data_IF_920619398674
#
_entry.id   IF_920619398674
#
_cell.length_a   1.000
_cell.length_b   1.000
_cell.length_c   1.000
_cell.angle_alpha   90.00
_cell.angle_beta   90.00
_cell.angle_gamma   90.00
#
_symmetry.space_group_name_H-M   'P 1'
#
loop_
_entity.id
_entity.type
_entity.pdbx_description
1 polymer ?
#
# COMPACT_ATOMS: atom_id res chain seq x y z
N UNK A 1 9.93 3.35 8.14
CA UNK A 1 9.74 2.18 8.51
C UNK A 1 8.82 1.97 7.08
N UNK A 2 8.14 2.56 6.33
CA UNK A 2 7.09 2.18 5.38
C UNK A 2 7.60 2.09 4.12
N UNK A 3 8.76 3.07 4.36
CA UNK A 3 9.97 2.63 3.18
C UNK A 3 10.52 1.30 3.07
N UNK A 4 11.18 0.79 4.38
CA UNK A 4 11.85 -0.36 4.89
C UNK A 4 11.45 -1.55 4.68
N UNK A 5 9.50 -1.57 4.73
CA UNK A 5 8.60 -2.70 4.72
C UNK A 5 8.70 -2.95 2.83
N UNK A 6 8.61 -1.51 2.63
CA UNK A 6 8.39 -1.93 1.02
C UNK A 6 9.80 -2.24 0.31
N UNK A 7 10.55 -1.99 0.96
CA UNK A 7 12.32 -2.61 0.19
C UNK A 7 12.47 -3.77 0.79
N UNK A 8 12.18 -4.39 1.60
CA UNK A 8 11.93 -5.75 1.89
C UNK A 8 10.91 -6.59 1.00
N UNK A 9 9.69 -6.16 1.35
CA UNK A 9 8.94 -6.72 0.12
C UNK A 9 9.60 -6.62 -1.84
N UNK A 10 9.79 -6.08 -2.16
CA UNK A 10 10.37 -6.01 -3.36
C UNK A 10 11.24 -6.93 -3.42
N UNK A 11 12.43 -6.90 -2.22
CA UNK A 11 13.62 -7.42 -2.64
C UNK A 11 12.84 -9.31 -2.19
N UNK A 12 12.23 -9.50 -1.73
CA UNK A 12 11.65 -11.13 -1.39
C UNK A 12 10.95 -11.33 -3.24
N UNK A 13 10.72 -10.17 -4.50
CA UNK A 13 10.49 -10.64 -5.24
C UNK A 13 11.20 -10.41 -6.54
N UNK A 14 12.78 -9.78 -6.43
CA UNK A 14 13.84 -9.10 -7.09
C UNK A 14 13.32 -8.44 -8.10
N UNK A 15 12.72 -7.46 -7.63
CA UNK A 15 12.34 -5.79 -8.40
C UNK A 15 13.19 -4.96 -7.40
N UNK A 16 14.18 -4.13 -8.49
CA UNK A 16 14.68 -3.22 -7.86
C UNK A 16 13.88 -1.94 -8.02
N UNK A 17 13.87 -1.08 -7.10
CA UNK A 17 13.24 0.20 -6.78
C UNK A 17 14.45 1.57 -7.39
N UNK A 18 13.77 1.99 -8.31
CA UNK A 18 14.52 2.82 -9.42
C UNK A 18 14.76 4.02 -8.37
N UNK A 19 13.60 4.58 -8.46
CA UNK A 19 13.34 6.42 -7.68
C UNK A 19 12.51 6.82 -6.39
N UNK A 20 12.63 7.23 -5.85
CA UNK A 20 12.23 7.66 -5.16
C UNK A 20 12.09 9.45 -5.05
N UNK A 21 10.39 9.69 -4.63
CA UNK A 21 10.15 11.16 -4.55
C UNK A 21 9.05 10.79 -3.11
N UNK A 22 9.49 11.82 -2.52
CA UNK A 22 9.30 11.83 -0.94
C UNK A 22 8.46 10.71 -0.18
N UNK A 23 6.94 10.67 -0.70
CA UNK A 23 6.28 9.25 -0.10
C UNK A 23 5.70 8.67 -1.14
N UNK A 24 6.35 8.54 -2.69
CA UNK A 24 6.41 7.77 -3.33
C UNK A 24 7.91 7.13 -3.74
N UNK A 25 7.50 5.60 -3.82
CA UNK A 25 7.84 4.17 -4.32
C UNK A 25 7.62 4.21 -5.65
N UNK A 26 9.25 4.58 -6.84
CA UNK A 26 8.95 4.33 -8.28
C UNK A 26 9.36 2.80 -8.27
N UNK A 27 8.45 1.79 -9.35
CA UNK A 27 8.88 0.55 -10.03
C UNK A 27 8.77 0.30 -11.30
N UNK A 28 9.84 -0.65 -11.85
CA UNK A 28 9.46 -0.86 -13.14
C UNK A 28 8.56 -1.92 -13.53
N UNK A 29 8.35 -2.99 -12.52
CA UNK A 29 7.75 -4.32 -12.39
C UNK A 29 6.55 -4.17 -11.36
N UNK A 30 5.48 -4.35 -11.86
CA UNK A 30 4.37 -4.25 -11.39
C UNK A 30 4.38 -5.67 -10.19
N UNK A 31 4.62 -5.55 -9.11
CA UNK A 31 4.91 -6.64 -7.96
C UNK A 31 3.09 -6.96 -7.41
N UNK A 32 3.48 -8.48 -7.28
CA UNK A 32 2.13 -9.56 -6.82
C UNK A 32 2.37 -9.41 -6.07
N UNK A 33 0.76 -9.46 -4.88
CA UNK A 33 0.40 -9.34 -3.55
C UNK A 33 1.05 -8.30 -2.55
N UNK A 34 0.09 -7.22 -3.39
CA UNK A 34 0.24 -5.63 -2.48
C UNK A 34 -0.46 -5.98 -1.66
N UNK A 35 -1.41 -6.74 -1.16
CA UNK A 35 -2.65 -6.64 -0.01
C UNK A 35 -1.54 -7.14 1.21
N UNK A 36 0.01 -7.53 0.98
CA UNK A 36 0.93 -8.18 1.98
C UNK A 36 1.16 -6.92 3.03
N UNK A 37 1.52 -5.65 1.85
CA UNK A 37 1.93 -4.37 3.18
C UNK A 37 0.50 -3.57 3.59
N UNK A 38 1.69 -3.59 4.79
CA UNK A 38 0.49 -2.66 5.79
C UNK A 38 0.72 -1.03 6.32
N UNK A 39 1.79 -0.44 5.72
CA UNK A 39 1.99 0.79 5.04
C UNK A 39 1.72 1.84 3.90
N UNK A 40 1.92 0.46 2.80
CA UNK A 40 1.30 1.53 1.97
C UNK A 40 -0.14 1.56 1.52
N UNK A 41 -0.28 2.46 1.36
CA UNK A 41 -2.08 2.91 1.08
C UNK A 41 -2.99 2.16 -0.52
N UNK A 42 -2.21 2.72 -1.26
CA UNK A 42 -2.40 2.57 -3.12
C UNK A 42 -1.48 2.23 -3.72
N UNK A 43 -1.62 1.70 -4.99
CA UNK A 43 -0.24 1.40 -5.78
C UNK A 43 -1.10 2.08 -7.35
N UNK A 44 -0.46 3.02 -8.15
CA UNK A 44 -0.95 3.26 -9.26
C UNK A 44 -0.07 3.32 -10.42
N UNK A 45 -0.58 3.15 -11.69
CA UNK A 45 0.40 2.53 -12.53
C UNK A 45 0.74 4.36 -13.24
N UNK A 46 1.43 4.62 -13.74
CA UNK A 46 1.90 5.98 -14.21
C UNK A 46 1.42 6.04 -15.37
N UNK A 47 0.87 7.46 -15.61
CA UNK A 47 -0.43 7.46 -17.25
C UNK A 47 0.25 8.89 -17.74
N UNK A 48 0.31 9.04 -19.09
CA UNK A 48 -0.18 9.87 -19.95
C UNK A 48 -1.54 10.46 -20.09
N UNK A 49 -1.86 11.46 -19.56
CA UNK A 49 -3.32 11.92 -19.53
C UNK A 49 -4.00 12.28 -20.96
N UNK A 50 -3.13 12.82 -21.57
CA UNK A 50 -3.49 12.76 -22.88
C UNK A 50 -3.85 11.69 -23.94
N UNK A 51 -2.91 10.51 -23.43
CA UNK A 51 -2.97 9.49 -24.08
C UNK A 51 -4.27 8.27 -22.96
N UNK A 52 -4.00 8.43 -22.19
CA UNK A 52 -4.86 7.54 -21.13
C UNK A 52 -6.44 7.89 -21.32
N UNK A 53 -6.94 5.88 -21.70
CA UNK A 53 -8.22 6.07 -21.84
C UNK A 53 -8.96 5.09 -20.59
N UNK A 54 -9.89 5.96 -19.84
CA UNK A 54 -10.66 4.69 -18.52
C UNK A 54 -11.20 3.70 -18.97
N UNK A 55 -11.15 3.12 -18.11
CA UNK A 55 -12.73 2.01 -18.48
C UNK A 55 -13.77 2.43 -17.64
N UNK A 56 -14.79 2.86 -18.73
CA UNK A 56 -16.06 3.18 -18.19
C UNK A 56 -15.58 4.65 -17.18
N UNK A 57 -16.52 5.29 -16.22
CA UNK A 57 -16.36 6.05 -15.52
C UNK A 57 -15.24 6.53 -14.88
N UNK A 58 -15.10 7.62 -14.61
CA UNK A 58 -13.77 8.12 -14.24
C UNK A 58 -13.68 9.18 -12.58
N UNK A 59 -12.80 9.08 -11.90
CA UNK A 59 -12.81 10.60 -11.54
C UNK A 59 -11.09 10.63 -10.84
N UNK A 60 -11.32 12.19 -11.32
CA UNK A 60 -9.67 12.66 -11.00
C UNK A 60 -9.28 13.16 -9.69
N UNK A 61 -8.55 12.84 -8.71
CA UNK A 61 -7.72 12.80 -7.03
C UNK A 61 -6.81 13.47 -6.79
N UNK A 62 -6.40 14.31 -6.35
CA UNK A 62 -5.14 15.15 -6.34
C UNK A 62 -4.48 14.93 -4.75
N UNK A 63 -3.25 14.84 -4.84
CA UNK A 63 -2.62 15.28 -3.35
C UNK A 63 -1.60 16.14 -3.16
N UNK A 64 -1.41 16.51 -2.26
CA UNK A 64 -0.34 17.56 -1.87
C UNK A 64 0.68 16.83 -1.44
N UNK A 65 1.70 16.34 -2.07
CA UNK A 65 2.69 16.01 -0.52
C UNK A 65 4.09 16.97 -0.22
N UNK A 66 3.71 18.18 -0.20
CA UNK A 66 4.45 19.14 -0.29
C UNK A 66 4.00 20.28 0.46
N UNK A 67 4.75 21.08 0.71
CA UNK A 67 4.35 22.29 1.70
C UNK A 67 4.08 23.31 0.96
N UNK A 68 3.99 23.21 0.08
CA UNK A 68 4.01 24.31 -0.99
C UNK A 68 2.06 24.51 -1.21
N UNK A 69 1.97 26.06 -1.61
CA UNK A 69 0.62 25.77 -2.35
C UNK A 69 -0.03 24.85 -3.39
N UNK A 70 -1.23 24.68 -3.23
CA UNK A 70 -1.38 23.47 -4.15
C UNK A 70 -2.93 23.34 -4.04
N UNK A 71 -3.64 24.10 -5.45
CA UNK A 71 -5.11 24.01 -5.97
C UNK A 71 -5.52 22.78 -6.57
N UNK A 72 -6.19 22.24 -5.39
CA UNK A 72 -6.76 20.96 -5.77
C UNK A 72 -7.45 20.48 -6.65
N UNK A 73 -8.67 21.59 -6.88
CA UNK A 73 -9.76 21.66 -7.79
C UNK A 73 -9.57 22.10 -8.80
N UNK A 74 -8.02 22.75 -9.23
CA UNK A 74 -7.81 23.01 -9.97
C UNK A 74 -6.90 22.25 -10.86
N UNK A 75 -6.34 21.40 -10.28
CA UNK A 75 -5.45 20.50 -10.87
C UNK A 75 -6.48 19.49 -11.24
N UNK A 76 -7.62 18.82 -10.77
CA UNK A 76 -8.31 17.65 -10.56
C UNK A 76 -8.78 18.19 -11.80
N UNK A 77 -9.55 19.17 -12.41
CA UNK A 77 -10.14 19.96 -13.65
C UNK A 77 -9.26 20.06 -15.12
N UNK A 78 -8.13 20.27 -14.59
CA UNK A 78 -7.18 20.10 -15.92
C UNK A 78 -6.95 18.80 -16.31
N UNK A 79 -6.48 17.83 -15.38
CA UNK A 79 -6.18 16.22 -16.03
C UNK A 79 -7.39 15.79 -16.16
N UNK A 80 -8.38 16.56 -16.14
CA UNK A 80 -9.85 15.46 -15.90
C UNK A 80 -10.26 15.89 -17.28
N UNK A 81 -10.29 17.30 -17.86
CA UNK A 81 -10.33 17.88 -19.43
C UNK A 81 -9.34 17.20 -20.21
N UNK A 82 -7.74 17.02 -20.05
CA UNK A 82 -7.17 15.92 -20.43
C UNK A 82 -7.69 14.85 -20.79
N UNK A 83 -7.91 13.57 -19.81
CA UNK A 83 -8.59 12.89 -19.85
C UNK A 83 -9.94 12.74 -20.93
N UNK A 84 -10.86 14.05 -20.46
CA UNK A 84 -12.20 13.78 -20.83
C UNK A 84 -12.26 14.07 -22.49
N UNK A 85 -11.56 14.72 -23.29
CA UNK A 85 -11.32 14.57 -24.62
C UNK A 85 -11.52 13.27 -25.26
N UNK A 86 -12.37 12.61 -24.68
CA UNK A 86 -12.22 11.06 -25.53
C UNK A 86 -13.52 10.06 -25.23
N UNK A 87 -14.34 10.83 -24.55
CA UNK A 87 -16.54 10.30 -24.39
C UNK A 87 -16.20 9.64 -22.90
N UNK A 88 -15.29 9.98 -22.16
CA UNK A 88 -15.66 9.01 -20.86
C UNK A 88 -16.62 9.94 -19.64
N UNK A 89 -17.70 9.60 -19.21
CA UNK A 89 -18.18 9.90 -17.65
C UNK A 89 -17.28 9.90 -16.77
N UNK A 90 -17.89 11.18 -16.67
CA UNK A 90 -16.81 11.35 -14.84
C UNK A 90 -18.04 11.02 -13.68
N UNK A 91 -17.45 10.10 -12.87
CA UNK A 91 -18.10 9.95 -11.82
C UNK A 91 -17.30 10.35 -10.53
N UNK A 92 -17.80 11.16 -10.02
CA UNK A 92 -17.08 11.41 -8.67
C UNK A 92 -17.28 10.79 -7.45
N UNK A 93 -18.42 9.93 -6.87
CA UNK A 93 -18.91 9.28 -6.32
C UNK A 93 -18.21 7.91 -6.33
N UNK A 94 -19.08 7.31 -7.57
CA UNK A 94 -18.40 5.91 -7.69
C UNK A 94 -18.06 5.54 -9.08
N UNK A 95 -16.92 6.00 -9.06
CA UNK A 95 -16.24 6.35 -11.00
C UNK A 95 -15.99 4.35 -11.09
N UNK A 96 -15.52 4.05 -11.90
CA UNK A 96 -14.72 2.84 -12.51
C UNK A 96 -13.37 2.88 -12.41
N UNK A 97 -13.08 4.10 -12.28
CA UNK A 97 -11.48 4.35 -12.61
C UNK A 97 -10.80 5.40 -11.75
N UNK A 98 -10.37 5.44 -10.97
CA UNK A 98 -9.09 6.95 -10.30
C UNK A 98 -8.28 6.86 -10.86
N UNK A 99 -8.26 8.37 -11.32
CA UNK A 99 -6.72 8.90 -11.05
C UNK A 99 -6.20 9.71 -10.66
N UNK A 100 -5.18 9.27 -9.99
CA UNK A 100 -4.34 10.28 -9.32
C UNK A 100 -3.36 11.02 -9.63
N UNK A 101 -3.17 12.48 -8.65
CA UNK A 101 -2.46 12.85 -9.05
C UNK A 101 -1.57 13.48 -8.04
N UNK A 102 -0.58 13.31 -7.79
CA UNK A 102 0.59 13.39 -6.67
C UNK A 102 1.42 15.02 -6.48
N UNK A 103 1.09 15.67 -6.03
CA UNK A 103 2.06 17.16 -6.44
C UNK A 103 3.43 16.44 -5.33
N UNK A 104 4.45 16.47 -5.91
CA UNK A 104 6.03 15.85 -5.45
C UNK A 104 6.68 17.39 -5.65
N UNK A 105 7.72 17.41 -5.17
CA UNK A 105 8.44 18.73 -4.98
C UNK A 105 9.89 18.60 -6.23
N UNK A 106 9.35 17.54 -7.33
CA UNK A 106 9.78 17.60 -8.38
C UNK A 106 8.81 17.89 -9.93
N UNK A 107 7.80 17.26 -9.53
CA UNK A 107 6.90 16.97 -10.29
C UNK A 107 5.69 16.52 -9.91
N UNK A 108 4.39 16.88 -10.61
CA UNK A 108 3.09 16.08 -10.86
C UNK A 108 3.44 14.50 -11.25
N UNK A 109 3.23 13.66 -10.60
CA UNK A 109 3.15 12.40 -10.81
C UNK A 109 1.58 12.18 -11.17
N UNK A 110 1.18 11.12 -12.13
CA UNK A 110 -0.52 10.83 -12.41
C UNK A 110 -0.14 10.05 -12.80
N UNK A 111 -0.95 8.83 -12.32
CA UNK A 111 -1.52 7.47 -12.51
C UNK A 111 -2.62 6.62 -12.00
N UNK A 112 -3.25 6.14 -13.03
CA UNK A 112 -4.58 4.86 -12.51
C UNK A 112 -4.26 4.23 -11.51
N UNK A 113 -5.02 4.18 -10.64
CA UNK A 113 -5.00 3.47 -9.26
C UNK A 113 -4.86 2.07 -9.79
N UNK A 114 -4.32 0.85 -9.35
CA UNK A 114 -4.46 -0.36 -9.80
C UNK A 114 -4.39 -1.33 -8.61
N UNK A 115 -4.37 -1.23 -7.68
CA UNK A 115 -4.78 -1.27 -6.56
C UNK A 115 -4.78 -0.48 -5.15
N UNK A 116 -5.72 -0.78 -4.48
CA UNK A 116 -6.22 -0.02 -2.95
C UNK A 116 -6.14 -0.83 -1.98
N UNK A 117 -4.87 -0.60 -1.26
CA UNK A 117 -4.41 -1.74 0.20
C UNK A 117 -5.45 -1.11 1.25
N UNK A 118 -6.23 -2.54 1.39
CA UNK A 118 -7.70 -1.72 2.51
C UNK A 118 -6.70 -2.31 3.86
N UNK A 119 -6.26 -1.44 4.30
CA UNK A 119 -5.73 -0.95 5.96
C UNK A 119 -6.94 -1.23 6.78
N UNK A 120 -8.33 -1.53 5.94
CA UNK A 120 -9.25 -1.38 7.39
C UNK A 120 -9.17 -3.45 7.78
N UNK A 121 -9.04 -4.19 7.09
CA UNK A 121 -8.58 -5.24 7.59
C UNK A 121 -7.93 -5.42 8.73
N UNK A 122 -6.71 -4.57 9.10
CA UNK A 122 -5.76 -4.68 10.42
C UNK A 122 -6.91 -4.17 11.16
N UNK A 123 -7.65 -3.66 11.23
CA UNK A 123 -8.89 -3.38 12.76
C UNK A 123 -9.85 -3.93 12.84
N UNK A 124 -9.93 -4.94 11.40
CA UNK A 124 -10.46 -5.99 12.37
C UNK A 124 -9.99 -7.23 12.62
N UNK A 125 -8.59 -7.31 12.80
CA UNK A 125 -8.00 -8.36 13.75
C UNK A 125 -6.79 -7.51 15.11
N UNK A 126 -7.74 -6.15 15.21
CA UNK A 126 -6.90 -5.15 16.34
C UNK A 126 -6.77 -6.58 17.97
N UNK A 127 -5.77 -5.83 18.52
CA UNK A 127 -5.93 -6.31 19.75
C UNK A 127 -7.30 -7.00 20.52
N UNK A 128 -8.02 -5.62 20.58
CA UNK A 128 -9.61 -5.77 21.25
C UNK A 128 -10.11 -6.87 20.77
N UNK A 129 -10.20 -7.14 19.29
CA UNK A 129 -10.94 -8.51 18.84
C UNK A 129 -10.22 -9.50 18.66
N UNK A 130 -9.66 -9.07 19.40
CA UNK A 130 -8.68 -10.76 19.66
C UNK A 130 -9.27 -11.78 20.53
N UNK A 131 -9.37 -13.33 20.31
CA UNK A 131 -9.59 -14.04 21.41
C UNK A 131 -8.72 -14.26 22.42
N UNK A 132 -7.26 -13.75 22.11
CA UNK A 132 -6.24 -13.91 23.00
C UNK A 132 -5.50 -12.82 22.84
N UNK A 133 -5.27 -11.81 23.51
CA UNK A 133 -5.04 -10.63 23.62
C UNK A 133 -4.33 -9.42 24.84
N UNK A 134 -3.21 -9.05 24.81
CA UNK A 134 -2.25 -8.60 26.26
C UNK A 134 -2.62 -7.05 25.40
N UNK A 135 -2.37 -6.26 27.17
CA UNK A 135 -1.73 -4.60 27.08
C UNK A 135 -0.32 -4.12 25.84
N UNK A 136 0.14 -5.58 26.19
CA UNK A 136 1.44 -5.28 25.34
C UNK A 136 1.54 -6.06 24.15
N UNK A 137 0.38 -6.30 23.43
CA UNK A 137 0.36 -7.15 21.71
C UNK A 137 0.64 -6.12 21.18
N UNK A 138 1.32 -6.37 20.37
CA UNK A 138 2.09 -5.68 18.87
C UNK A 138 0.74 -5.61 18.66
N UNK A 139 0.78 -3.97 17.91
CA UNK A 139 -0.02 -3.69 16.62
C UNK A 139 -0.02 -4.32 15.77
N UNK A 140 -1.16 -5.03 14.81
CA UNK A 140 -1.43 -5.76 13.63
C UNK A 140 -0.51 -5.42 12.31
N UNK A 141 -0.53 -3.71 12.27
CA UNK A 141 0.01 -3.61 10.97
C UNK A 141 1.67 -3.28 11.36
N UNK A 142 2.18 -3.06 12.73
CA UNK A 142 3.43 -3.30 12.88
C UNK A 142 4.07 -4.78 13.16
N UNK A 143 3.43 -5.61 13.18
CA UNK A 143 3.41 -7.27 13.69
C UNK A 143 3.43 -7.64 11.31
N UNK A 144 2.94 -7.12 10.78
CA UNK A 144 2.83 -7.19 9.46
C UNK A 144 4.30 -6.64 8.73
N UNK A 145 4.23 -5.59 9.27
CA UNK A 145 5.86 -4.65 8.89
C UNK A 145 6.98 -5.58 9.33
N UNK A 146 7.28 -5.84 10.35
CA UNK A 146 8.01 -7.27 10.68
C UNK A 146 8.03 -8.36 10.13
N UNK A 147 6.89 -8.69 9.74
CA UNK A 147 7.44 -9.96 8.84
C UNK A 147 7.98 -9.48 7.16
N UNK A 148 7.39 -8.34 6.76
CA UNK A 148 7.65 -8.21 5.49
C UNK A 148 9.21 -7.43 5.71
N UNK A 149 9.49 -7.04 6.92
CA UNK A 149 11.00 -7.12 7.08
C UNK A 149 12.23 -7.91 7.07
N UNK A 150 11.13 -8.87 7.40
CA UNK A 150 12.26 -10.21 7.68
C UNK A 150 12.60 -11.05 6.03
N UNK A 151 12.02 -10.51 5.07
CA UNK A 151 12.39 -10.78 3.95
C UNK A 151 12.06 -12.42 3.56
N UNK A 152 11.00 -12.79 4.10
CA UNK A 152 10.27 -14.40 4.02
C UNK A 152 10.14 -14.31 3.08
N UNK A 153 9.69 -15.37 2.19
CA UNK A 153 8.71 -15.31 1.46
C UNK A 153 7.75 -16.48 1.82
N UNK A 154 6.13 -16.61 1.25
CA UNK A 154 5.74 -17.58 1.68
C UNK A 154 6.04 -19.05 1.04
N UNK A 155 5.66 -19.85 1.84
CA UNK A 155 6.12 -21.67 1.56
C UNK A 155 7.06 -21.42 2.78
N UNK A 156 7.98 -20.71 3.17
CA UNK A 156 9.25 -20.12 3.82
C UNK A 156 8.80 -20.49 5.72
N UNK A 157 9.65 -20.46 6.02
CA UNK A 157 9.38 -20.48 7.15
C UNK A 157 9.89 -19.55 8.59
N UNK A 158 9.89 -18.73 9.33
CA UNK A 158 9.83 -17.72 10.50
C UNK A 158 9.91 -18.27 11.52
N UNK A 159 10.65 -17.87 12.47
CA UNK A 159 10.65 -18.00 14.04
C UNK A 159 10.60 -17.32 14.33
N UNK A 160 9.79 -16.70 15.72
CA UNK A 160 9.99 -15.84 16.73
C UNK A 160 9.93 -16.33 17.83
N UNK A 161 11.11 -16.07 18.48
CA UNK A 161 11.81 -16.61 19.94
C UNK A 161 11.07 -16.25 21.01
N UNK A 162 10.08 -14.81 21.01
CA UNK A 162 9.56 -14.47 21.81
C UNK A 162 8.35 -13.78 21.56
N UNK A 163 7.16 -14.65 20.89
CA UNK A 163 5.74 -14.93 20.37
C UNK A 163 5.14 -13.86 21.05
N UNK A 164 5.06 -13.87 22.29
CA UNK A 164 4.03 -13.73 22.85
C UNK A 164 2.58 -13.69 23.07
N UNK A 165 1.47 -12.65 22.41
CA UNK A 165 0.47 -13.67 21.64
C UNK A 165 0.51 -13.77 20.36
N UNK A 166 1.36 -14.03 20.06
CA UNK A 166 1.64 -14.49 18.61
C UNK A 166 0.88 -13.66 17.77
N UNK A 167 1.02 -12.36 17.53
CA UNK A 167 0.66 -11.09 16.89
C UNK A 167 1.95 -11.06 15.69
N UNK A 168 3.34 -11.49 15.40
CA UNK A 168 4.25 -11.79 14.54
C UNK A 168 3.55 -12.81 13.79
N UNK A 169 3.65 -14.16 14.44
CA UNK A 169 2.90 -15.50 13.84
C UNK A 169 1.92 -15.20 13.09
N UNK A 170 0.44 -14.47 13.67
CA UNK A 170 -0.79 -14.24 12.94
C UNK A 170 -0.30 -13.80 11.21
N UNK A 171 0.36 -12.63 11.25
CA UNK A 171 0.08 -11.88 10.06
C UNK A 171 1.24 -12.63 9.43
N UNK A 172 2.47 -13.29 9.83
CA UNK A 172 3.47 -14.52 8.94
C UNK A 172 2.36 -15.51 8.40
N UNK A 173 1.52 -15.67 9.02
CA UNK A 173 0.38 -16.92 8.82
C UNK A 173 -0.58 -16.82 7.58
N UNK A 174 -1.16 -15.42 7.53
CA UNK A 174 -1.75 -14.74 6.69
C UNK A 174 -0.97 -14.23 5.30
N UNK A 175 0.31 -14.15 4.92
CA UNK A 175 1.27 -14.03 4.25
C UNK A 175 1.60 -15.16 3.94
N UNK A 176 1.39 -15.80 4.11
CA UNK A 176 1.76 -17.86 3.42
C UNK A 176 2.78 -18.25 4.12
N UNK A 177 3.36 -17.63 5.16
CA UNK A 177 4.56 -17.46 5.94
C UNK A 177 3.82 -19.14 6.57
N UNK A 178 5.05 -19.77 6.96
CA UNK A 178 5.28 -20.75 8.03
C UNK A 178 5.35 -20.52 9.28
N UNK A 179 4.76 -19.85 10.49
CA UNK A 179 5.46 -19.16 11.59
C UNK A 179 5.75 -20.40 13.02
N UNK A 180 6.74 -20.35 13.37
CA UNK A 180 7.08 -20.76 14.55
C UNK A 180 7.44 -20.04 15.69
N UNK A 181 6.58 -20.67 16.77
CA UNK A 181 6.90 -19.11 18.13
C UNK A 181 7.51 -20.04 19.26
N UNK A 182 8.26 -19.37 20.34
CA UNK A 182 8.44 -19.66 21.08
C UNK A 182 8.25 -18.98 22.18
N UNK A 183 7.84 -19.08 23.69
CA UNK A 183 7.46 -17.98 24.63
C UNK A 183 8.46 -18.91 25.77
N UNK A 184 8.95 -17.85 27.42
CA UNK A 184 8.96 -18.23 28.12
C UNK A 184 7.31 -18.57 29.06
N UNK A 185 6.88 -18.02 29.01
CA UNK A 185 5.72 -18.12 29.50
C UNK A 185 4.40 -19.52 28.89
N UNK A 186 4.47 -20.40 30.02
CA UNK A 186 3.76 -21.23 29.45
C UNK A 186 2.38 -20.72 29.32
N UNK A 187 1.85 -20.77 28.56
CA UNK A 187 -0.17 -20.25 28.81
C UNK A 187 -0.67 -21.63 28.14
#
# INVERSE_FOLDING_TARGET
LAEAELQGFLKTRNIDNSDRNGRLLHTEKHPDRLRRLGMTHEVIREIDPEKFRPNGSYAVRAENLTENEFDKEEIESDIGEKISGLTNEVDLENPDTVVKVYNTEERLVIGEVVEDINRGLFKERSNEKRPFSSPISMDPILARVLVNLSEVSAGESVLDPFCGTGGVLIEAGLCGILPKGLDIQEK
#
